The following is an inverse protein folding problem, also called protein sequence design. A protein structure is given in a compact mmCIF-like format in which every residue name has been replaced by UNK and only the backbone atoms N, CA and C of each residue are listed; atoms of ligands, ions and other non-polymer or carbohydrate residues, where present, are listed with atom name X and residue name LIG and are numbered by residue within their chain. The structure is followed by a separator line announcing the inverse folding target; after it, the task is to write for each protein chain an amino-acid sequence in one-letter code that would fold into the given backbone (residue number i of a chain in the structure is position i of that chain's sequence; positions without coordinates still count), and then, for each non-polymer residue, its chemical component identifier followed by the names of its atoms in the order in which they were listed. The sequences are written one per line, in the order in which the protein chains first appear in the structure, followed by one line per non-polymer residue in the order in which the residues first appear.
data_IF_140712796264
#
_entry.id   IF_140712796264
#
_cell.length_a   1.000
_cell.length_b   1.000
_cell.length_c   1.000
_cell.angle_alpha   90.00
_cell.angle_beta   90.00
_cell.angle_gamma   90.00
#
_symmetry.space_group_name_H-M   'P 1'
#
loop_
_entity.id
_entity.type
_entity.pdbx_description
1 polymer ?
#
# COMPACT_ATOMS: atom_id res chain seq x y z
N UNK A 1 -55.30 45.24 22.99
CA UNK A 1 -55.05 45.19 21.36
C UNK A 1 -53.16 44.82 21.82
N UNK A 2 -52.99 43.84 20.55
CA UNK A 2 -51.07 42.80 20.39
C UNK A 2 -50.41 44.30 20.48
N UNK A 3 -49.21 43.68 20.31
CA UNK A 3 -47.30 44.08 19.98
C UNK A 3 -46.96 44.65 21.18
N UNK A 4 -45.66 44.54 21.35
CA UNK A 4 -44.43 43.81 20.51
C UNK A 4 -43.47 43.46 21.69
N UNK A 5 -42.92 42.29 21.14
CA UNK A 5 -41.72 41.82 22.09
C UNK A 5 -40.82 42.51 21.65
N UNK A 6 -39.24 42.39 22.69
CA UNK A 6 -38.02 43.20 21.83
C UNK A 6 -36.89 42.01 23.04
N UNK A 7 -36.20 42.10 22.93
CA UNK A 7 -34.87 40.93 22.98
C UNK A 7 -33.73 42.28 23.81
N UNK A 8 -32.95 42.17 24.49
CA UNK A 8 -31.70 41.99 24.30
C UNK A 8 -31.20 42.19 26.38
N UNK A 9 -30.07 41.94 26.81
CA UNK A 9 -29.35 41.67 26.89
C UNK A 9 -28.48 40.27 27.53
N UNK A 10 -27.47 39.40 26.67
CA UNK A 10 -26.45 38.44 26.93
C UNK A 10 -26.02 39.02 28.64
N UNK A 11 -25.73 38.51 29.94
CA UNK A 11 -24.27 37.67 30.11
C UNK A 11 -24.06 36.32 30.56
N UNK A 12 -22.51 35.80 29.78
CA UNK A 12 -22.29 34.73 29.61
C UNK A 12 -21.64 34.34 30.68
N UNK A 13 -21.88 33.01 31.25
CA UNK A 13 -20.77 32.26 31.44
C UNK A 13 -19.73 31.62 31.12
N UNK A 14 -18.45 31.84 31.23
CA UNK A 14 -17.69 31.54 30.60
C UNK A 14 -17.32 30.20 31.22
N UNK A 15 -17.53 28.87 31.30
CA UNK A 15 -16.62 27.77 31.48
C UNK A 15 -15.44 27.57 30.51
N UNK A 16 -14.42 27.87 30.27
CA UNK A 16 -12.91 27.52 29.96
C UNK A 16 -13.44 25.77 30.15
N UNK A 17 -13.39 25.45 28.62
CA UNK A 17 -13.00 23.98 28.43
C UNK A 17 -11.70 23.86 28.16
N UNK A 18 -10.54 23.22 28.42
CA UNK A 18 -9.69 22.78 28.41
C UNK A 18 -9.66 21.77 27.10
N UNK A 19 -9.63 22.10 26.08
CA UNK A 19 -9.73 21.53 24.81
C UNK A 19 -7.74 20.98 24.88
N UNK A 20 -7.95 19.71 25.14
CA UNK A 20 -6.32 19.13 24.66
C UNK A 20 -6.15 19.26 23.03
N UNK A 21 -4.68 19.88 22.82
CA UNK A 21 -4.18 19.89 21.37
C UNK A 21 -5.00 18.26 20.84
N UNK A 22 -5.45 18.42 20.27
CA UNK A 22 -5.77 17.57 19.30
C UNK A 22 -4.13 17.47 17.93
N UNK A 23 -3.11 16.14 18.64
CA UNK A 23 -1.56 16.81 17.64
C UNK A 23 -2.77 16.29 16.17
N UNK A 24 -2.71 17.37 15.22
CA UNK A 24 -3.03 16.85 14.13
C UNK A 24 -1.57 16.40 13.27
N UNK A 25 -1.48 15.46 13.50
CA UNK A 25 -0.25 14.92 12.71
C UNK A 25 -0.78 14.96 11.37
N UNK A 26 -0.25 15.18 10.93
CA UNK A 26 -0.40 15.66 8.63
C UNK A 26 0.59 14.15 8.70
N UNK A 27 -0.15 13.49 8.36
CA UNK A 27 0.37 11.68 7.69
C UNK A 27 0.17 12.05 6.32
N UNK A 28 1.76 12.61 5.98
CA UNK A 28 2.05 12.72 4.31
C UNK A 28 2.57 10.80 4.01
N UNK A 29 1.68 10.14 3.49
CA UNK A 29 2.06 8.85 2.89
C UNK A 29 0.96 9.04 1.47
N UNK A 30 0.25 9.65 1.86
CA UNK A 30 -1.35 9.65 1.01
C UNK A 30 -1.34 10.82 0.28
N UNK A 31 -1.70 11.04 -0.91
CA UNK A 31 -1.65 12.41 -1.54
C UNK A 31 -3.37 12.82 -1.41
N UNK A 32 -3.87 13.90 -1.64
CA UNK A 32 -5.38 14.63 -0.52
C UNK A 32 -6.26 14.37 -1.52
N UNK A 33 -6.13 13.02 -2.12
CA UNK A 33 -6.77 12.15 -2.64
C UNK A 33 -8.14 11.24 -2.28
N UNK A 34 -7.27 10.65 -0.82
CA UNK A 34 -8.19 9.54 -0.46
C UNK A 34 -8.72 10.46 1.29
N UNK A 35 -10.16 10.11 1.28
CA UNK A 35 -10.57 10.81 2.32
C UNK A 35 -10.47 9.82 3.53
N UNK A 36 -9.49 10.15 4.48
CA UNK A 36 -8.39 9.50 5.93
C UNK A 36 -9.79 9.72 6.72
N UNK A 37 -10.22 8.51 7.25
CA UNK A 37 -11.03 7.93 8.28
C UNK A 37 -9.56 7.54 9.69
N UNK A 38 -9.50 8.86 9.96
CA UNK A 38 -9.04 8.08 11.62
C UNK A 38 -9.59 7.88 12.26
N UNK A 39 -9.06 6.23 12.86
CA UNK A 39 -10.07 5.86 14.33
C UNK A 39 -8.49 6.00 15.47
N UNK A 40 -9.16 5.96 16.25
CA UNK A 40 -8.74 6.40 17.54
C UNK A 40 -8.73 4.53 18.49
N UNK A 41 -8.10 4.18 18.20
CA UNK A 41 -8.32 3.16 19.35
C UNK A 41 -7.22 2.89 20.26
N UNK A 42 -7.63 3.61 21.69
CA UNK A 42 -6.79 4.07 22.52
C UNK A 42 -6.60 2.42 23.31
N UNK A 43 -5.42 2.05 22.89
CA UNK A 43 -4.40 1.59 23.63
C UNK A 43 -3.34 0.35 23.11
N UNK A 44 -2.39 -0.57 23.81
CA UNK A 44 -1.04 -0.90 23.71
C UNK A 44 -1.21 -2.28 22.73
N UNK A 45 -0.01 -2.36 22.39
CA UNK A 45 0.34 -3.70 21.59
C UNK A 45 -0.71 -4.97 21.47
N UNK A 46 -1.44 -5.52 22.19
CA UNK A 46 -2.59 -6.16 22.68
C UNK A 46 -3.71 -6.05 22.41
N UNK A 47 -4.10 -4.86 21.86
CA UNK A 47 -5.14 -4.50 20.92
C UNK A 47 -4.82 -4.28 19.33
N UNK A 48 -3.77 -4.51 19.12
CA UNK A 48 -3.71 -4.21 17.56
C UNK A 48 -4.08 -5.40 17.02
N UNK A 49 -3.38 -6.90 17.76
CA UNK A 49 -4.09 -8.18 17.65
C UNK A 49 -5.28 -7.98 17.49
N UNK A 50 -6.14 -7.40 18.17
CA UNK A 50 -7.31 -7.66 18.28
C UNK A 50 -8.38 -6.73 17.42
N UNK A 51 -7.50 -5.72 17.00
CA UNK A 51 -8.25 -4.41 15.78
C UNK A 51 -7.86 -6.00 14.45
N UNK A 52 -6.91 -5.97 14.02
CA UNK A 52 -6.90 -7.63 12.93
C UNK A 52 -7.46 -8.38 13.25
N UNK A 53 -8.06 -9.00 14.20
CA UNK A 53 -9.00 -9.76 14.47
C UNK A 53 -10.61 -9.39 14.40
N UNK A 54 -10.72 -8.34 14.65
CA UNK A 54 -11.97 -7.87 14.55
C UNK A 54 -12.56 -7.39 12.76
N UNK A 55 -11.53 -7.01 12.71
CA UNK A 55 -12.04 -6.41 11.16
C UNK A 55 -11.81 -7.28 9.66
N UNK A 56 -11.36 -8.28 10.30
CA UNK A 56 -11.56 -9.55 9.56
C UNK A 56 -10.69 -9.51 8.19
N UNK A 57 -10.11 -8.44 7.62
CA UNK A 57 -9.20 -7.83 6.44
C UNK A 57 -7.93 -8.15 6.30
N UNK A 58 -7.50 -8.81 5.22
CA UNK A 58 -6.10 -9.84 5.23
C UNK A 58 -5.20 -8.70 4.88
N UNK A 59 -5.35 -7.11 5.43
CA UNK A 59 -4.56 -6.40 4.63
C UNK A 59 -3.83 -6.78 6.44
N UNK A 60 -2.42 -6.17 6.31
CA UNK A 60 -1.21 -6.24 7.55
C UNK A 60 -1.05 -4.66 7.86
N UNK A 61 -0.72 -4.65 9.05
CA UNK A 61 -0.60 -3.15 9.76
C UNK A 61 0.56 -2.76 9.55
N UNK A 62 1.02 -1.55 8.87
CA UNK A 62 2.49 -1.36 8.87
C UNK A 62 2.50 0.08 9.08
N UNK A 63 3.39 0.24 10.50
CA UNK A 63 4.09 1.28 11.90
C UNK A 63 4.74 2.37 10.51
N UNK A 64 4.07 3.11 10.21
CA UNK A 64 4.35 4.36 9.80
C UNK A 64 4.73 5.92 10.40
N UNK A 65 4.45 5.76 11.66
CA UNK A 65 5.46 6.71 12.65
C UNK A 65 5.56 6.15 13.80
N UNK A 66 6.19 6.74 14.11
CA UNK A 66 6.72 5.89 15.94
C UNK A 66 7.27 7.72 17.46
N UNK A 67 6.56 7.28 18.14
CA UNK A 67 6.68 8.75 18.85
C UNK A 67 7.16 7.93 20.49
N UNK A 68 7.68 8.46 21.46
CA UNK A 68 7.84 8.41 22.66
C UNK A 68 6.54 8.00 23.46
N UNK A 69 5.32 8.56 22.61
CA UNK A 69 3.98 8.47 23.70
C UNK A 69 3.52 7.10 22.54
N UNK A 70 3.29 6.51 21.50
CA UNK A 70 3.15 6.13 20.75
C UNK A 70 3.47 5.72 19.23
N UNK A 71 2.74 5.15 18.73
CA UNK A 71 2.97 4.96 17.05
C UNK A 71 1.65 4.93 16.46
N UNK A 72 1.79 5.27 15.09
CA UNK A 72 0.66 5.24 14.05
C UNK A 72 0.93 4.16 12.74
N UNK A 73 0.03 3.26 12.64
CA UNK A 73 -0.22 2.41 11.60
C UNK A 73 -1.09 2.62 10.61
N UNK A 74 -0.49 2.42 9.40
CA UNK A 74 -1.44 2.57 8.29
C UNK A 74 -1.86 0.61 7.84
N UNK A 75 -3.60 0.60 8.10
CA UNK A 75 -4.20 -0.54 8.10
C UNK A 75 -4.99 -0.52 6.35
N UNK A 76 -4.28 -0.69 5.38
CA UNK A 76 -5.12 -0.39 4.04
C UNK A 76 -5.41 0.95 4.30
N UNK A 77 -6.66 1.55 3.83
CA UNK A 77 -6.82 2.58 3.55
C UNK A 77 -7.77 3.94 4.85
N UNK A 78 -6.92 3.09 5.67
CA UNK A 78 -6.99 3.89 7.14
C UNK A 78 -5.85 3.89 7.69
N UNK A 79 -5.89 4.64 9.14
CA UNK A 79 -4.48 4.52 10.03
C UNK A 79 -5.21 4.40 11.77
N UNK A 80 -4.50 3.77 12.21
CA UNK A 80 -4.82 3.81 13.79
C UNK A 80 -3.62 4.15 14.33
N UNK A 81 -3.78 4.29 15.92
CA UNK A 81 -2.99 5.52 16.29
C UNK A 81 -2.89 4.31 18.14
N UNK A 82 -1.28 3.73 18.31
CA UNK A 82 -1.94 2.68 19.35
C UNK A 82 -0.52 4.01 20.69
N UNK A 83 -0.83 3.59 21.90
CA UNK A 83 -0.01 4.19 22.87
C UNK A 83 0.92 2.91 23.20
N UNK A 84 2.17 3.80 23.67
CA UNK A 84 3.09 2.83 24.14
C UNK A 84 4.37 2.29 22.72
N UNK A 85 4.91 1.02 23.08
CA UNK A 85 6.10 0.79 22.50
C UNK A 85 5.22 -0.04 20.66
N UNK A 86 6.27 -0.14 19.90
CA UNK A 86 5.44 -0.86 19.28
C UNK A 86 5.75 -2.56 19.34
N UNK A 87 4.77 -3.41 18.52
CA UNK A 87 5.36 -4.68 19.05
C UNK A 87 6.56 -5.69 18.39
N UNK A 88 7.16 -6.34 19.46
CA UNK A 88 7.97 -6.92 18.37
C UNK A 88 8.13 -7.43 17.07
N UNK A 89 7.37 -7.80 17.01
CA UNK A 89 7.03 -8.61 15.65
C UNK A 89 6.45 -7.60 14.67
N UNK A 90 6.57 -6.17 14.68
CA UNK A 90 5.84 -5.40 14.12
C UNK A 90 6.27 -5.05 12.43
N UNK A 91 5.63 -4.46 11.53
CA UNK A 91 5.91 -4.59 10.27
C UNK A 91 6.00 -2.92 9.88
N UNK A 92 7.21 -2.42 9.73
CA UNK A 92 7.92 -0.87 9.33
C UNK A 92 7.70 -0.39 7.93
N UNK A 93 7.32 0.72 8.00
CA UNK A 93 7.25 1.57 6.56
C UNK A 93 9.22 1.67 6.54
N UNK A 94 9.39 1.79 5.56
CA UNK A 94 10.77 2.40 5.04
C UNK A 94 11.64 3.42 5.41
N UNK A 95 10.47 4.56 5.28
CA UNK A 95 10.47 6.03 5.40
C UNK A 95 11.14 6.37 7.06
N UNK A 96 10.63 5.37 8.02
CA UNK A 96 11.15 5.10 9.17
C UNK A 96 12.58 4.90 9.32
N UNK A 97 13.13 3.85 8.41
CA UNK A 97 14.66 3.92 8.26
C UNK A 97 15.46 5.13 9.03
N UNK A 98 16.84 4.92 9.72
CA UNK A 98 17.51 5.59 10.56
C UNK A 98 18.51 5.89 9.43
N UNK A 99 19.01 7.35 9.20
CA UNK A 99 19.98 7.93 8.52
C UNK A 99 21.22 6.91 7.95
N UNK A 100 21.17 7.03 6.70
CA UNK A 100 22.36 5.76 5.79
C UNK A 100 23.49 6.24 6.89
N UNK A 101 24.28 7.18 7.13
CA UNK A 101 25.23 7.86 8.07
C UNK A 101 25.14 7.36 9.67
N UNK A 102 24.26 7.24 9.90
CA UNK A 102 24.01 6.40 11.47
C UNK A 102 24.98 5.76 11.72
N UNK A 103 25.57 5.74 13.07
CA UNK A 103 26.33 4.27 13.48
C UNK A 103 26.01 4.12 14.85
N UNK A 104 25.34 2.77 14.89
CA UNK A 104 24.54 2.50 15.91
C UNK A 104 25.41 2.39 17.27
N UNK A 105 24.58 3.32 18.31
CA UNK A 105 24.89 3.09 19.74
C UNK A 105 23.70 2.17 20.23
N UNK A 106 24.43 1.73 21.40
CA UNK A 106 23.69 0.67 22.44
C UNK A 106 22.69 1.99 23.20
N UNK A 107 23.77 3.06 23.20
CA UNK A 107 22.49 4.10 24.17
C UNK A 107 21.27 4.95 23.64
N UNK A 108 21.28 4.62 21.87
CA UNK A 108 20.32 5.25 21.23
C UNK A 108 19.02 4.27 21.62
N UNK A 109 18.89 2.93 22.04
CA UNK A 109 17.97 1.96 21.66
C UNK A 109 17.15 2.17 22.08
N UNK A 110 16.14 2.03 22.21
CA UNK A 110 14.78 2.69 22.78
C UNK A 110 13.76 0.98 23.11
N UNK A 111 13.88 0.34 22.07
CA UNK A 111 13.73 -0.92 22.06
C UNK A 111 13.74 -2.14 21.02
N UNK A 112 14.04 -3.12 21.50
CA UNK A 112 14.60 -4.04 20.30
C UNK A 112 13.16 -4.65 19.53
N UNK A 113 13.08 -5.01 18.49
CA UNK A 113 12.45 -5.70 17.34
C UNK A 113 12.74 -6.49 16.23
N UNK A 114 12.02 -7.55 15.86
CA UNK A 114 12.20 -8.74 14.99
C UNK A 114 13.36 -7.82 13.63
N UNK A 115 14.66 -8.16 13.81
CA UNK A 115 15.61 -8.26 13.17
C UNK A 115 16.34 -6.84 13.32
N UNK A 116 15.87 -6.28 14.44
CA UNK A 116 16.67 -4.57 14.19
C UNK A 116 16.02 -4.10 15.80
N UNK A 117 16.63 -2.90 15.57
CA UNK A 117 16.54 -1.37 16.92
C UNK A 117 15.44 -0.44 16.56
N UNK A 118 14.66 -0.17 17.19
CA UNK A 118 14.02 1.26 17.13
C UNK A 118 15.24 2.29 17.97
N UNK A 119 15.47 2.92 17.28
CA UNK A 119 16.99 4.03 18.00
C UNK A 119 15.77 5.57 18.68
N UNK A 120 16.44 6.02 19.06
CA UNK A 120 16.22 7.81 19.19
C UNK A 120 17.72 8.27 19.10
N UNK A 121 17.23 9.40 17.94
CA UNK A 121 18.32 10.18 17.26
C UNK A 121 17.80 11.99 16.86
N UNK A 122 17.91 13.12 17.59
CA UNK A 122 18.00 13.36 18.23
C UNK A 122 16.40 14.02 18.47
N UNK A 123 15.90 13.57 19.22
CA UNK A 123 14.64 13.11 19.72
C UNK A 123 13.76 12.78 19.08
N UNK A 124 14.10 11.95 18.10
CA UNK A 124 13.15 11.41 17.06
C UNK A 124 13.67 9.65 16.84
N UNK A 125 12.45 9.03 16.86
CA UNK A 125 12.54 7.51 16.84
C UNK A 125 12.64 7.33 15.32
N UNK A 126 13.63 6.17 15.08
CA UNK A 126 14.27 5.65 13.80
C UNK A 126 14.36 4.00 13.81
N UNK A 127 13.81 3.00 12.95
CA UNK A 127 13.87 1.91 12.66
C UNK A 127 15.51 1.83 12.79
N UNK A 128 16.03 1.25 13.30
CA UNK A 128 17.62 0.53 12.63
C UNK A 128 17.93 -1.08 12.12
N UNK A 129 18.45 -1.38 11.29
CA UNK A 129 19.08 -2.70 10.46
C UNK A 129 20.68 -2.62 10.45
N UNK A 130 21.37 -3.54 10.76
CA UNK A 130 22.56 -3.92 10.41
C UNK A 130 22.68 -3.84 8.75
N UNK A 131 21.56 -5.02 8.57
CA UNK A 131 21.34 -4.86 6.68
C UNK A 131 19.81 -4.51 6.91
N UNK A 132 19.47 -3.37 6.27
CA UNK A 132 17.76 -2.94 5.63
C UNK A 132 17.08 -4.34 4.28
N UNK A 133 18.32 -4.66 3.56
CA UNK A 133 17.80 -5.76 2.47
C UNK A 133 17.59 -6.76 3.22
N UNK A 134 17.95 -7.44 4.21
CA UNK A 134 17.54 -8.98 5.11
C UNK A 134 16.03 -8.59 5.85
N UNK A 135 15.84 -7.18 5.89
CA UNK A 135 14.51 -6.90 6.61
C UNK A 135 13.33 -7.69 6.18
N UNK A 136 12.32 -8.96 6.48
CA UNK A 136 11.22 -9.55 6.10
C UNK A 136 9.85 -8.55 6.41
N UNK A 137 9.96 -7.34 7.29
CA UNK A 137 9.46 -6.49 7.84
C UNK A 137 8.90 -5.06 7.54
N UNK A 138 9.60 -4.95 6.43
CA UNK A 138 9.82 -3.53 5.50
C UNK A 138 8.69 -3.57 4.61
N UNK A 139 8.14 -2.18 4.32
CA UNK A 139 7.19 -2.08 3.27
C UNK A 139 7.38 -0.80 3.01
N UNK A 140 7.77 -0.95 1.43
CA UNK A 140 8.20 0.64 1.23
C UNK A 140 6.58 1.72 0.74
N UNK A 141 7.13 2.57 0.30
CA UNK A 141 5.96 3.48 0.57
C UNK A 141 4.63 3.48 -0.75
N UNK A 142 5.25 3.05 -1.85
CA UNK A 142 4.64 2.54 -2.93
C UNK A 142 3.91 1.14 -2.71
N UNK A 143 4.16 -0.06 -2.04
CA UNK A 143 3.49 -1.12 -1.01
C UNK A 143 2.64 -0.35 -0.40
N UNK A 144 2.80 0.41 0.54
CA UNK A 144 1.40 0.80 1.72
C UNK A 144 0.75 1.64 0.39
N UNK A 145 1.25 2.40 -0.21
CA UNK A 145 0.15 3.38 -1.31
C UNK A 145 -0.90 2.21 -1.97
N UNK A 146 -0.06 1.25 -2.53
CA UNK A 146 -1.20 0.32 -2.95
C UNK A 146 -2.23 -0.45 -2.18
N UNK A 147 -1.73 -0.89 -0.93
CA UNK A 147 -2.34 -1.10 -0.22
C UNK A 147 -3.77 -0.37 0.17
N UNK A 148 -3.44 0.58 0.35
CA UNK A 148 -4.49 1.95 0.29
C UNK A 148 -5.43 1.95 -0.43
N UNK A 149 -5.31 1.11 -1.79
CA UNK A 149 -6.13 1.39 -3.01
C UNK A 149 -7.12 -0.16 -2.69
N UNK A 150 -6.88 -0.83 -1.28
CA UNK A 150 -7.16 -2.16 -1.52
C UNK A 150 -6.91 -3.45 -1.83
N UNK A 151 -4.99 -3.02 -2.59
CA UNK A 151 -4.61 -4.17 -3.09
C UNK A 151 -3.99 -4.61 -1.94
N UNK A 152 -4.23 -6.40 -2.23
CA UNK A 152 -3.66 -7.25 -1.15
C UNK A 152 -1.97 -6.90 -0.75
N UNK A 153 -1.35 -7.36 0.50
CA UNK A 153 -0.57 -6.84 0.42
C UNK A 153 0.87 -7.77 -0.47
N UNK A 154 0.68 -9.05 -0.55
CA UNK A 154 0.88 -10.03 -1.37
C UNK A 154 1.70 -9.27 -2.89
N UNK A 155 -0.12 -9.00 -2.87
CA UNK A 155 0.35 -8.34 -4.71
C UNK A 155 0.40 -6.91 -4.97
N UNK A 156 0.90 -6.16 -3.47
CA UNK A 156 1.60 -4.84 -3.64
C UNK A 156 3.08 -4.60 -3.68
N UNK A 157 3.38 -6.23 -2.99
CA UNK A 157 4.35 -6.36 -2.54
C UNK A 157 5.17 -6.89 -4.08
N UNK A 158 4.41 -8.22 -4.60
CA UNK A 158 4.72 -8.62 -6.04
C UNK A 158 5.04 -7.31 -7.18
N UNK A 159 3.91 -6.60 -7.16
CA UNK A 159 4.07 -5.27 -8.30
C UNK A 159 4.81 -4.66 -7.96
N UNK A 160 5.19 -4.01 -6.64
CA UNK A 160 6.68 -3.56 -6.49
C UNK A 160 7.78 -4.33 -7.19
N UNK A 161 8.50 -5.45 -6.67
CA UNK A 161 9.04 -6.60 -7.23
C UNK A 161 9.16 -6.43 -8.80
N UNK A 162 8.23 -5.85 -9.59
CA UNK A 162 7.99 -6.09 -10.80
C UNK A 162 9.51 -5.01 -11.26
N UNK A 163 9.66 -3.88 -10.46
CA UNK A 163 10.74 -2.60 -10.48
C UNK A 163 11.66 -3.54 -11.46
N UNK A 164 12.29 -4.58 -10.11
CA UNK A 164 13.43 -5.35 -10.45
C UNK A 164 13.47 -6.34 -11.49
N UNK A 165 12.20 -7.60 -11.16
CA UNK A 165 12.49 -8.29 -12.04
C UNK A 165 12.14 -7.76 -14.06
N UNK A 166 11.69 -6.33 -14.45
CA UNK A 166 11.84 -5.59 -15.46
C UNK A 166 13.25 -4.92 -15.47
N UNK A 167 14.14 -5.34 -14.70
CA UNK A 167 14.79 -4.17 -15.20
C UNK A 167 14.47 -2.46 -15.07
N UNK A 168 13.52 -1.93 -14.40
CA UNK A 168 13.29 -0.83 -14.43
C UNK A 168 13.92 0.13 -13.05
N UNK A 169 14.16 1.36 -13.65
CA UNK A 169 14.87 1.86 -12.28
C UNK A 169 14.30 2.01 -11.43
N UNK A 170 15.29 2.40 -10.21
CA UNK A 170 14.66 2.90 -8.86
C UNK A 170 13.22 3.54 -8.68
N UNK A 171 13.71 5.17 -9.19
CA UNK A 171 12.48 6.02 -9.28
C UNK A 171 11.55 5.53 -10.41
N UNK A 172 11.47 4.43 -11.13
CA UNK A 172 10.15 4.11 -11.94
C UNK A 172 8.92 4.16 -10.96
N UNK A 173 7.87 4.80 -11.47
CA UNK A 173 6.58 5.25 -10.55
C UNK A 173 5.86 3.72 -10.62
N UNK A 174 5.46 3.59 -9.97
CA UNK A 174 4.08 2.84 -9.78
C UNK A 174 2.51 3.73 -9.38
N UNK A 175 1.92 3.41 -10.34
CA UNK A 175 0.69 4.09 -10.44
C UNK A 175 -0.70 3.91 -10.15
N UNK A 176 -2.01 3.94 -9.46
CA UNK A 176 -3.20 3.25 -9.71
C UNK A 176 -4.21 4.11 -10.39
N UNK A 177 -4.97 3.61 -11.05
CA UNK A 177 -5.57 4.14 -12.39
C UNK A 177 -7.00 3.24 -11.94
N UNK A 178 -8.44 4.20 -11.45
CA UNK A 178 -9.80 3.78 -11.20
C UNK A 178 -10.16 3.69 -12.45
N UNK A 179 -10.34 4.94 -12.97
CA UNK A 179 -10.89 6.41 -13.52
C UNK A 179 -10.89 5.46 -15.23
N UNK A 180 -10.32 5.15 -15.84
CA UNK A 180 -9.69 5.04 -17.30
C UNK A 180 -9.41 4.03 -17.48
N UNK A 181 -9.24 3.13 -18.49
CA UNK A 181 -8.81 1.39 -19.09
C UNK A 181 -7.24 2.14 -19.76
N UNK A 182 -6.14 1.32 -19.73
CA UNK A 182 -5.27 1.17 -20.26
C UNK A 182 -4.70 1.94 -21.56
N UNK A 183 -5.80 1.86 -22.53
CA UNK A 183 -5.56 2.19 -24.02
C UNK A 183 -6.21 3.94 -23.56
N UNK A 184 -6.97 4.29 -22.92
CA UNK A 184 -7.56 5.75 -22.42
C UNK A 184 -6.56 6.53 -21.89
N UNK A 185 -6.07 6.16 -20.64
CA UNK A 185 -4.57 6.35 -20.12
C UNK A 185 -3.58 6.74 -20.59
N UNK A 186 -2.95 6.07 -21.98
CA UNK A 186 -2.43 6.20 -22.58
C UNK A 186 -2.68 7.19 -23.30
N UNK A 187 -3.64 7.76 -23.98
CA UNK A 187 -3.66 8.89 -24.90
C UNK A 187 -3.56 10.29 -23.98
N UNK A 188 -4.07 10.21 -22.57
CA UNK A 188 -3.84 11.02 -21.62
C UNK A 188 -2.58 11.32 -21.23
N UNK A 189 -1.89 10.39 -21.16
CA UNK A 189 -0.53 10.39 -20.39
C UNK A 189 0.60 11.04 -21.80
N UNK A 190 1.66 10.27 -21.09
CA UNK A 190 3.26 10.45 -22.50
C UNK A 190 3.82 9.31 -21.85
N UNK A 191 3.54 8.24 -21.70
CA UNK A 191 3.79 7.07 -21.33
C UNK A 191 4.68 6.41 -22.19
N UNK A 192 3.96 6.74 -23.41
CA UNK A 192 4.54 5.58 -24.72
C UNK A 192 3.16 5.57 -25.07
N UNK A 193 3.04 4.72 -26.31
CA UNK A 193 2.39 4.39 -27.57
C UNK A 193 1.23 2.50 -27.36
N UNK A 194 2.02 1.92 -26.51
CA UNK A 194 1.38 1.05 -25.81
C UNK A 194 1.60 0.59 -24.67
N UNK A 195 0.48 -0.68 -23.88
CA UNK A 195 0.82 -1.29 -22.68
C UNK A 195 0.86 -2.74 -22.84
N UNK A 196 1.70 -3.39 -22.12
CA UNK A 196 1.95 -4.85 -21.91
C UNK A 196 1.21 -5.35 -20.42
N UNK A 197 0.44 -6.07 -20.13
CA UNK A 197 -0.42 -6.85 -18.35
C UNK A 197 1.30 -7.35 -18.56
N UNK A 198 1.44 -6.75 -17.22
CA UNK A 198 2.91 -7.44 -16.22
C UNK A 198 2.26 -8.66 -15.00
N UNK A 199 1.38 -8.26 -14.42
CA UNK A 199 0.99 -8.89 -13.36
C UNK A 199 -0.40 -8.87 -13.24
N UNK A 200 -1.37 -9.87 -12.56
CA UNK A 200 -2.59 -10.17 -12.54
C UNK A 200 -3.02 -10.83 -11.30
N UNK A 201 -4.04 -9.78 -10.39
CA UNK A 201 -4.40 -10.28 -8.97
C UNK A 201 -6.05 -10.32 -9.39
N UNK A 202 -7.20 -10.67 -7.84
CA UNK A 202 -7.70 -11.01 -7.59
C UNK A 202 -9.03 -10.17 -8.69
N UNK A 203 -8.56 -8.73 -8.16
CA UNK A 203 -10.06 -7.31 -8.58
C UNK A 203 -9.27 -6.69 -10.11
N UNK A 204 -7.97 -7.24 -10.04
CA UNK A 204 -7.08 -6.19 -11.47
C UNK A 204 -5.91 -6.71 -12.14
N UNK A 205 -5.17 -6.29 -12.38
CA UNK A 205 -3.84 -6.05 -13.20
C UNK A 205 -3.05 -5.27 -13.34
N UNK A 206 -2.00 -5.51 -13.33
CA UNK A 206 -0.86 -4.18 -13.82
C UNK A 206 -0.14 -4.25 -15.07
N UNK A 207 0.19 -3.25 -15.79
CA UNK A 207 0.59 -2.93 -16.54
C UNK A 207 1.74 -2.38 -16.65
N UNK A 208 3.12 -2.55 -17.48
CA UNK A 208 4.26 -1.90 -18.34
C UNK A 208 3.74 -0.91 -19.24
N UNK A 209 4.05 0.77 -18.88
CA UNK A 209 3.79 1.59 -19.81
C UNK A 209 5.18 2.32 -20.15
N UNK A 210 5.64 2.53 -20.84
CA UNK A 210 7.48 3.20 -21.32
C UNK A 210 8.31 2.23 -20.27
N UNK A 211 8.63 3.42 -18.85
CA UNK A 211 9.14 2.79 -17.99
C UNK A 211 8.52 2.47 -17.03
N UNK A 212 7.20 2.58 -16.83
CA UNK A 212 5.96 2.65 -15.31
C UNK A 212 5.16 1.53 -14.64
N UNK A 213 4.92 1.33 -14.26
CA UNK A 213 3.98 0.06 -13.95
C UNK A 213 2.61 1.20 -13.38
N UNK A 214 1.35 0.66 -14.27
CA UNK A 214 0.29 1.08 -13.74
C UNK A 214 -0.58 0.06 -13.55
N UNK A 215 -1.34 0.31 -12.73
CA UNK A 215 -2.21 -0.86 -11.29
C UNK A 215 -4.04 -0.46 -11.82
N UNK A 216 -4.70 -1.27 -12.37
CA UNK A 216 -6.06 -1.13 -12.56
C UNK A 216 -6.69 -2.03 -11.80
N UNK A 217 -7.78 -1.86 -10.87
CA UNK A 217 -8.45 -2.52 -10.12
C UNK A 217 -10.03 -2.88 -11.32
N UNK A 218 -9.99 -3.19 -12.39
CA UNK A 218 -10.35 -3.91 -13.06
C UNK A 218 -9.90 -5.50 -13.86
N UNK A 219 -11.37 -5.89 -14.48
CA UNK A 219 -10.72 -7.20 -15.85
C UNK A 219 -9.87 -6.44 -16.91
N UNK A 220 -8.54 -7.27 -17.16
CA UNK A 220 -8.10 -7.30 -18.41
C UNK A 220 -8.64 -6.65 -19.71
N UNK A 221 -8.39 -5.97 -19.92
CA UNK A 221 -8.76 -5.82 -21.96
C UNK A 221 -9.05 -6.91 -22.08
N UNK A 222 -10.17 -7.55 -23.48
CA UNK A 222 -9.41 -8.85 -23.77
C UNK A 222 -8.64 -8.54 -25.05
N UNK A 223 -8.39 -7.97 -25.57
CA UNK A 223 -6.98 -7.66 -26.59
C UNK A 223 -5.75 -7.28 -26.28
N UNK A 224 -5.88 -7.00 -25.06
CA UNK A 224 -4.67 -6.78 -24.06
C UNK A 224 -3.32 -7.65 -24.57
N UNK A 225 -1.90 -7.20 -24.39
CA UNK A 225 -0.80 -7.81 -24.62
C UNK A 225 -0.41 -8.34 -23.51
N UNK A 226 -0.26 -9.20 -22.98
CA UNK A 226 0.16 -9.82 -21.64
C UNK A 226 1.66 -10.01 -22.03
N UNK A 227 2.64 -10.66 -20.85
CA UNK A 227 3.64 -10.74 -20.66
C UNK A 227 3.40 -12.45 -20.28
N UNK A 228 4.38 -13.05 -21.13
CA UNK A 228 4.75 -14.38 -21.01
C UNK A 228 5.00 -15.08 -19.79
N UNK A 229 5.56 -14.25 -18.93
CA UNK A 229 5.84 -14.24 -17.45
C UNK A 229 4.66 -15.10 -16.60
N UNK A 230 3.35 -14.68 -17.07
CA UNK A 230 2.38 -14.40 -16.57
C UNK A 230 1.50 -16.17 -16.97
N UNK A 231 2.04 -16.85 -18.03
CA UNK A 231 1.24 -18.09 -18.24
C UNK A 231 1.72 -19.49 -16.81
N UNK A 232 0.45 -19.71 -16.76
CA UNK A 232 0.63 -20.77 -15.85
C UNK A 232 0.24 -22.15 -16.41
N UNK A 233 1.40 -23.07 -16.05
CA UNK A 233 1.38 -24.35 -16.43
C UNK A 233 0.24 -25.47 -15.46
N UNK A 234 -0.69 -25.08 -14.91
CA UNK A 234 -1.45 -25.65 -14.11
C UNK A 234 -2.92 -26.03 -14.91
N UNK A 235 -3.30 -27.37 -14.83
CA UNK A 235 -4.64 -27.80 -15.44
C UNK A 235 -5.99 -28.03 -14.51
N UNK A 236 -5.60 -27.47 -13.05
CA UNK A 236 -6.55 -27.37 -12.33
C UNK A 236 -6.88 -26.10 -12.18
N UNK A 237 -6.41 -24.69 -12.50
CA UNK A 237 -6.67 -23.54 -12.40
C UNK A 237 -8.09 -23.18 -13.20
N UNK A 238 -8.71 -22.44 -12.26
CA UNK A 238 -10.06 -21.97 -12.60
C UNK A 238 -10.26 -21.00 -13.30
N UNK A 239 -11.19 -21.45 -14.45
CA UNK A 239 -10.77 -19.99 -15.22
C UNK A 239 -12.02 -18.55 -14.79
N UNK A 240 -11.30 -17.49 -14.72
CA UNK A 240 -12.02 -16.55 -14.29
C UNK A 240 -12.77 -15.53 -15.05
N UNK A 241 -11.80 -15.15 -16.53
CA UNK A 241 -12.88 -14.26 -17.59
C UNK A 241 -11.75 -14.67 -18.69
N UNK A 242 -12.20 -14.53 -19.66
CA UNK A 242 -12.01 -14.71 -20.97
C UNK A 242 -11.11 -13.87 -21.47
N UNK A 243 -10.12 -13.69 -22.41
CA UNK A 243 -9.18 -13.37 -22.89
C UNK A 243 -8.83 -13.39 -24.60
N UNK A 244 -8.51 -12.58 -25.41
CA UNK A 244 -8.15 -13.10 -26.52
C UNK A 244 -6.77 -14.23 -26.69
N UNK A 245 -7.38 -15.66 -27.28
CA UNK A 245 -6.33 -16.74 -27.34
C UNK A 245 -6.34 -17.50 -25.94
N UNK A 246 -6.84 -17.20 -24.71
CA UNK A 246 -7.47 -18.10 -23.71
C UNK A 246 -8.16 -16.81 -22.49
N UNK A 247 -7.73 -17.22 -21.32
CA UNK A 247 -8.10 -17.01 -20.54
C UNK A 247 -7.68 -16.42 -19.01
N UNK A 248 -7.67 -15.13 -18.39
CA UNK A 248 -7.06 -15.48 -17.35
C UNK A 248 -8.01 -16.51 -16.13
N UNK A 249 -6.46 -16.80 -14.86
CA UNK A 249 -7.25 -18.26 -14.52
C UNK A 249 -6.61 -18.14 -13.08
N UNK A 250 -7.62 -18.38 -11.88
CA UNK A 250 -6.70 -18.84 -10.65
C UNK A 250 -5.94 -19.86 -10.45
N UNK A 251 -4.96 -20.01 -9.65
CA UNK A 251 -3.84 -21.26 -9.27
C UNK A 251 -4.54 -21.23 -7.82
N UNK A 252 -4.71 -22.12 -6.86
CA UNK A 252 -4.95 -22.05 -5.85
C UNK A 252 -5.69 -20.25 -5.15
N UNK A 253 -5.22 -20.18 -3.88
CA UNK A 253 -6.49 -18.89 -3.21
C UNK A 253 -5.98 -17.72 -3.65
N UNK A 254 -4.85 -17.40 -3.87
CA UNK A 254 -4.83 -16.00 -4.39
C UNK A 254 -4.19 -15.86 -5.55
N UNK A 255 -3.38 -16.70 -6.40
CA UNK A 255 -2.64 -16.58 -7.63
C UNK A 255 -3.32 -16.37 -9.15
N UNK A 256 -2.93 -15.49 -10.06
CA UNK A 256 -3.09 -15.45 -11.13
C UNK A 256 -2.62 -15.37 -12.28
N UNK A 257 -2.90 -15.71 -13.62
CA UNK A 257 -2.14 -15.88 -14.35
C UNK A 257 -2.98 -15.98 -15.94
N UNK A 258 -2.73 -16.58 -16.57
CA UNK A 258 -3.06 -17.25 -18.27
C UNK A 258 -2.94 -18.15 -18.34
N UNK A 259 -3.69 -19.06 -18.94
CA UNK A 259 -3.79 -20.41 -19.54
C UNK A 259 -4.42 -20.15 -21.30
N UNK A 260 -3.46 -20.32 -21.80
CA UNK A 260 -3.74 -20.75 -22.92
C UNK A 260 -4.69 -21.69 -23.85
N UNK A 261 -5.36 -21.00 -25.05
CA UNK A 261 -6.42 -22.29 -25.70
C UNK A 261 -5.49 -23.45 -26.56
N UNK A 262 -5.52 -24.47 -26.29
CA UNK A 262 -4.82 -25.76 -26.85
C UNK A 262 -4.74 -25.30 -28.58
N UNK A 263 -3.47 -24.71 -28.76
CA UNK A 263 -3.01 -24.93 -30.41
C UNK A 263 -3.25 -24.02 -30.71
N UNK A 264 -3.30 -22.82 -30.04
CA UNK A 264 -3.40 -21.27 -30.59
C UNK A 264 -2.28 -20.62 -30.58
N UNK A 265 -1.81 -19.75 -31.48
CA UNK A 265 -0.86 -18.82 -31.89
C UNK A 265 -0.90 -18.21 -30.65
N UNK A 266 0.60 -17.56 -29.91
CA UNK A 266 0.51 -16.79 -28.95
C UNK A 266 0.89 -15.16 -29.06
N UNK A 267 -0.36 -14.74 -30.09
CA UNK A 267 -0.24 -13.29 -30.76
C UNK A 267 0.07 -12.32 -29.81
N UNK A 268 -0.81 -12.37 -28.94
CA UNK A 268 -0.90 -11.37 -28.28
C UNK A 268 0.11 -11.70 -26.11
N UNK A 269 1.36 -12.26 -26.61
CA UNK A 269 2.03 -12.81 -26.00
C UNK A 269 3.20 -11.98 -26.02
N UNK A 270 4.23 -11.11 -25.04
CA UNK A 270 5.29 -10.55 -25.41
C UNK A 270 5.98 -11.27 -24.02
N UNK A 271 7.26 -11.50 -24.79
CA UNK A 271 8.77 -11.87 -23.93
C UNK A 271 9.62 -10.31 -23.83
N UNK A 272 9.17 -10.09 -22.43
CA UNK A 272 10.00 -8.76 -22.11
C UNK A 272 11.56 -9.15 -21.66
N UNK A 273 11.77 -10.53 -21.52
CA UNK A 273 13.16 -10.70 -21.12
C UNK A 273 14.03 -10.83 -22.04
N UNK A 274 13.74 -10.19 -23.40
CA UNK A 274 14.52 -9.84 -24.64
C UNK A 274 15.18 -8.65 -24.76
N UNK A 275 15.14 -8.05 -24.09
CA UNK A 275 15.25 -6.50 -24.69
C UNK A 275 16.30 -5.96 -23.80
#
# INVERSE_FOLDING_TARGET
MKKSLTTLTLVGFISLGLSTPAVQAEINYIDESTSESQDQSNGEGDEQAQVDQAEGLAQEQVIVRISEEGYVTSHGDHYHTYDGKPPYEGIYADSLLAPEDYQFDQADVYTEVEGGYIVTIDDKCYLYYEDPSQAKNLRTKDEITLQSYGLHPQDATAIYQLKADLGLKEDAKISFENKLMPADYLKESNLGKDYTVVYLYRDGFATLMGDQVVVFPKEAPKDAKFDKRLLLEDDQAESVYEVDGGSVVKDGDDHYGLSLEAGQDADNLVDLNKN
#
